data_IF_127592883944
#
_entry.id   IF_127592883944
#
_cell.length_a   1.000
_cell.length_b   1.000
_cell.length_c   1.000
_cell.angle_alpha   90.00
_cell.angle_beta   90.00
_cell.angle_gamma   90.00
#
_symmetry.space_group_name_H-M   'P 1'
#
loop_
_entity.id
_entity.type
_entity.pdbx_description
1 polymer ?
#
# COMPACT_ATOMS: atom_id res chain seq x y z
N UNK A 1 16.17 9.67 6.89
CA UNK A 1 15.79 9.82 8.49
C UNK A 1 13.91 9.45 8.51
N UNK A 2 13.57 11.02 7.65
CA UNK A 2 12.32 11.23 7.91
C UNK A 2 11.39 10.15 6.63
N UNK A 3 11.82 9.43 5.75
CA UNK A 3 11.33 8.33 5.48
C UNK A 3 11.46 6.98 5.98
N UNK A 4 11.97 7.11 6.71
CA UNK A 4 12.44 5.24 7.61
C UNK A 4 11.16 5.78 8.94
N UNK A 5 11.10 7.07 9.51
CA UNK A 5 9.75 7.36 10.43
C UNK A 5 8.80 7.01 9.74
N UNK A 6 8.34 7.65 8.28
CA UNK A 6 7.50 7.46 8.07
C UNK A 6 6.99 6.06 7.68
N UNK A 7 7.66 5.25 7.15
CA UNK A 7 7.59 3.49 6.95
C UNK A 7 7.47 2.84 8.67
N UNK A 8 7.97 3.28 9.76
CA UNK A 8 8.41 2.71 10.83
C UNK A 8 6.60 2.78 11.80
N UNK A 9 6.00 4.23 11.45
CA UNK A 9 4.64 4.50 11.52
C UNK A 9 3.52 3.80 11.03
N UNK A 10 3.65 3.74 9.57
CA UNK A 10 2.44 2.73 8.69
C UNK A 10 2.63 1.44 8.84
N UNK A 11 3.66 0.67 9.15
CA UNK A 11 3.67 -0.87 9.11
C UNK A 11 3.42 -0.96 10.83
N UNK A 12 3.70 -0.66 12.27
CA UNK A 12 3.95 -0.80 13.16
C UNK A 12 2.26 0.04 13.79
N UNK A 13 2.55 1.30 13.70
CA UNK A 13 1.09 1.95 14.29
C UNK A 13 0.09 2.28 13.48
N UNK A 14 -0.17 2.21 12.23
CA UNK A 14 -1.15 2.20 11.32
C UNK A 14 -1.89 1.24 11.15
N UNK A 15 -1.18 0.26 10.58
CA UNK A 15 -1.56 -1.46 11.15
C UNK A 15 -0.75 -2.25 11.60
N UNK A 16 -0.40 -2.65 12.23
CA UNK A 16 0.46 -3.66 12.90
C UNK A 16 0.65 -4.57 11.52
N UNK A 17 1.74 -4.66 10.98
CA UNK A 17 1.52 -5.81 10.02
C UNK A 17 2.22 -7.13 10.65
N UNK A 18 1.56 -8.46 10.30
CA UNK A 18 2.24 -9.77 10.96
C UNK A 18 2.67 -10.61 9.82
N UNK A 19 3.38 -11.48 10.12
CA UNK A 19 4.26 -12.53 9.37
C UNK A 19 2.86 -12.91 8.54
N UNK A 20 2.74 -13.81 7.25
CA UNK A 20 1.74 -13.69 6.53
C UNK A 20 0.47 -12.82 5.95
N UNK A 21 0.92 -11.85 6.49
CA UNK A 21 0.16 -10.65 5.80
C UNK A 21 0.09 -10.45 4.26
N UNK A 22 -0.70 -10.76 3.40
CA UNK A 22 -0.39 -10.24 1.89
C UNK A 22 -0.52 -8.14 2.09
N UNK A 23 0.50 -7.60 1.63
CA UNK A 23 0.42 -6.20 1.48
C UNK A 23 0.37 -5.62 0.25
N UNK A 24 -0.30 -4.55 -0.33
CA UNK A 24 -0.50 -3.96 -1.55
C UNK A 24 0.63 -2.44 -1.16
N UNK A 25 1.51 -1.98 -2.18
CA UNK A 25 2.02 -0.57 -1.53
C UNK A 25 2.37 -0.32 -2.96
N UNK A 26 1.47 1.24 -2.99
CA UNK A 26 1.75 1.53 -4.36
C UNK A 26 3.16 2.39 -4.24
N UNK A 27 3.75 2.86 -5.46
CA UNK A 27 4.82 4.04 -5.26
C UNK A 27 5.99 3.27 -4.76
N UNK A 28 6.30 1.93 -5.01
CA UNK A 28 7.10 0.99 -4.45
C UNK A 28 8.58 1.02 -4.73
N UNK A 29 9.21 1.92 -5.75
CA UNK A 29 10.34 1.91 -5.97
C UNK A 29 10.62 3.42 -5.55
N UNK A 30 10.07 3.86 -4.75
CA UNK A 30 9.81 5.28 -4.37
C UNK A 30 10.61 5.29 -3.29
N UNK A 31 11.10 6.42 -2.33
CA UNK A 31 12.10 6.75 -1.29
C UNK A 31 11.73 5.69 -0.35
N UNK A 32 10.07 5.98 0.12
CA UNK A 32 9.59 5.44 1.03
C UNK A 32 9.51 3.84 0.89
N UNK A 33 8.65 3.79 -0.51
CA UNK A 33 8.79 2.20 -0.96
C UNK A 33 9.84 1.17 -0.84
N UNK A 34 10.94 2.14 -1.24
CA UNK A 34 12.19 0.52 -1.38
C UNK A 34 12.53 0.59 0.49
N UNK A 35 12.35 1.12 1.51
CA UNK A 35 12.52 0.96 2.49
C UNK A 35 11.57 0.00 3.01
N UNK A 36 9.97 0.81 2.40
CA UNK A 36 8.85 -0.76 2.96
C UNK A 36 9.31 -1.90 2.69
N UNK A 37 9.51 -2.24 1.41
CA UNK A 37 9.65 -3.12 0.92
C UNK A 37 10.65 -3.97 2.12
N UNK A 38 11.88 -3.40 1.90
CA UNK A 38 12.93 -4.08 2.73
C UNK A 38 12.84 -4.54 4.40
N UNK A 39 11.93 -3.61 5.09
CA UNK A 39 10.87 -4.21 6.16
C UNK A 39 9.99 -4.69 6.35
N UNK A 40 9.04 -4.96 5.22
CA UNK A 40 8.15 -5.85 4.97
C UNK A 40 8.40 -6.93 4.77
N UNK A 41 9.49 -7.37 4.11
CA UNK A 41 10.07 -8.68 3.75
C UNK A 41 10.70 -9.35 4.98
N UNK A 42 11.46 -8.29 5.58
CA UNK A 42 11.76 -8.85 7.43
C UNK A 42 10.73 -9.33 8.36
N UNK A 43 9.72 -8.69 7.89
CA UNK A 43 8.33 -9.25 8.74
C UNK A 43 7.86 -10.58 8.66
N UNK A 44 8.02 -10.79 7.31
CA UNK A 44 7.60 -12.01 7.17
C UNK A 44 5.92 -11.53 6.17
N UNK A 45 6.00 -10.40 5.65
CA UNK A 45 4.85 -10.36 5.04
C UNK A 45 4.60 -10.85 3.01
N UNK A 46 4.40 -11.03 3.01
CA UNK A 46 3.95 -11.24 1.33
C UNK A 46 3.68 -9.96 1.01
N UNK A 47 4.53 -9.12 -0.12
CA UNK A 47 4.28 -7.69 -0.37
C UNK A 47 4.16 -7.84 -2.25
N UNK A 48 3.12 -7.01 -1.86
CA UNK A 48 3.11 -6.42 -4.12
C UNK A 48 3.21 -4.96 -3.77
N UNK A 49 3.78 -4.59 -4.90
CA UNK A 49 4.57 -3.35 -5.29
C UNK A 49 3.85 -2.84 -6.46
N UNK A 50 3.29 -1.60 -6.78
CA UNK A 50 3.27 -1.13 -8.05
C UNK A 50 4.14 -0.03 -8.12
N UNK A 51 4.73 0.42 -9.61
CA UNK A 51 5.84 1.21 -9.93
C UNK A 51 5.37 1.19 -11.25
N UNK A 52 6.35 2.15 -12.51
CA UNK A 52 5.90 2.65 -13.63
C UNK A 52 6.98 2.72 -14.43
N UNK A 53 7.10 1.22 -15.06
CA UNK A 53 7.91 1.41 -16.37
C UNK A 53 9.03 -0.14 -15.47
N UNK A 54 9.49 -0.51 -16.62
CA UNK A 54 9.96 -2.04 -16.05
C UNK A 54 11.43 -1.86 -15.39
N UNK A 55 12.44 -0.73 -15.69
CA UNK A 55 13.05 -0.06 -14.51
C UNK A 55 13.07 0.10 -13.25
N UNK A 56 11.69 1.12 -13.08
CA UNK A 56 11.38 1.31 -11.56
C UNK A 56 11.05 -0.15 -10.86
N UNK A 57 10.19 -1.30 -11.96
CA UNK A 57 9.95 -2.54 -11.12
C UNK A 57 10.90 -3.11 -11.00
N UNK A 58 11.80 -3.30 -11.41
CA UNK A 58 13.16 -4.42 -11.67
C UNK A 58 13.63 -3.41 -10.42
N UNK A 59 13.65 -2.34 -10.16
CA UNK A 59 14.42 -1.66 -8.55
C UNK A 59 13.90 -2.22 -7.48
N UNK A 60 12.13 -2.41 -7.28
CA UNK A 60 11.32 -2.36 -6.07
C UNK A 60 11.45 -3.72 -6.09
N UNK A 61 11.17 -4.90 -6.85
CA UNK A 61 11.86 -5.91 -6.77
C UNK A 61 13.16 -6.53 -6.17
N UNK A 62 14.19 -5.88 -6.23
CA UNK A 62 15.44 -5.79 -6.17
C UNK A 62 15.31 -5.41 -4.36
N UNK A 63 14.85 -4.38 -4.00
CA UNK A 63 14.44 -3.93 -2.57
C UNK A 63 13.77 -4.59 -1.98
N UNK A 64 12.76 -6.06 -1.93
CA UNK A 64 12.29 -7.13 -1.23
C UNK A 64 10.59 -7.34 -1.62
N UNK A 65 10.31 -6.66 -2.51
CA UNK A 65 8.65 -6.49 -3.15
C UNK A 65 8.85 -8.00 -3.87
N UNK A 66 7.99 -9.20 -3.56
CA UNK A 66 7.74 -10.52 -4.07
C UNK A 66 7.11 -10.05 -4.94
N UNK A 67 6.43 -9.21 -5.48
CA UNK A 67 5.84 -9.03 -6.57
C UNK A 67 5.67 -7.60 -7.06
N UNK A 68 5.68 -6.90 -8.39
CA UNK A 68 5.51 -5.87 -8.98
C UNK A 68 4.41 -5.46 -9.96
N UNK A 69 3.55 -4.78 -9.96
CA UNK A 69 2.76 -4.80 -11.04
C UNK A 69 3.81 -3.18 -11.92
N UNK A 70 3.78 -3.47 -12.95
CA UNK A 70 4.06 -2.54 -13.93
C UNK A 70 2.08 -1.79 -14.28
N UNK A 71 1.96 -0.81 -13.26
CA UNK A 71 0.60 -0.18 -13.90
C UNK A 71 0.19 0.55 -15.23
N UNK A 72 1.63 0.62 -16.02
CA UNK A 72 1.92 1.19 -16.73
C UNK A 72 1.32 0.41 -18.12
N UNK A 73 0.95 -0.89 -17.98
CA UNK A 73 1.07 -1.78 -18.85
C UNK A 73 -0.22 -3.07 -17.89
N UNK A 74 -0.46 -2.81 -16.70
CA UNK A 74 -1.11 -3.87 -15.95
C UNK A 74 -2.55 -3.57 -15.34
N UNK A 75 -3.55 -3.85 -15.35
CA UNK A 75 -4.52 -3.04 -14.12
C UNK A 75 -3.86 -3.97 -12.98
N UNK A 76 -3.53 -3.20 -11.92
CA UNK A 76 -3.25 -3.50 -10.79
C UNK A 76 -4.57 -4.44 -10.07
N UNK A 77 -5.35 -3.53 -9.91
CA UNK A 77 -6.60 -4.73 -9.26
C UNK A 77 -6.77 -6.00 -9.70
N UNK A 78 -6.53 -5.97 -10.65
CA UNK A 78 -6.99 -7.46 -11.66
C UNK A 78 -5.47 -8.54 -11.08
N UNK A 79 -4.65 -7.48 -11.19
CA UNK A 79 -3.74 -8.87 -10.95
C UNK A 79 -3.41 -8.80 -9.68
N UNK A 80 -3.34 -7.77 -8.45
CA UNK A 80 -3.65 -8.12 -6.98
C UNK A 80 -5.23 -9.10 -6.85
N UNK A 81 -5.84 -9.23 -7.25
CA UNK A 81 -6.78 -10.10 -7.21
C UNK A 81 -6.41 -11.67 -7.42
N UNK A 82 -5.76 -11.58 -8.75
CA UNK A 82 -5.29 -12.65 -9.03
C UNK A 82 -4.38 -13.56 -8.09
N UNK A 83 -2.94 -12.52 -7.70
CA UNK A 83 -2.26 -12.86 -6.76
C UNK A 83 -2.74 -13.38 -5.43
N UNK A 84 -3.72 -13.19 -5.10
CA UNK A 84 -4.69 -13.67 -3.75
C UNK A 84 -5.40 -14.02 -3.52
N UNK A 85 -5.49 -15.12 -5.26
CA UNK A 85 -6.64 -15.88 -5.19
C UNK A 85 -8.59 -15.47 -4.72
N UNK A 86 -8.53 -14.08 -5.35
CA UNK A 86 -9.53 -13.27 -5.73
C UNK A 86 -10.05 -12.77 -4.20
N UNK A 87 -9.42 -12.71 -2.91
CA UNK A 87 -9.40 -12.74 -1.07
C UNK A 87 -9.16 -11.25 -1.32
N UNK A 88 -8.65 -10.15 -1.98
CA UNK A 88 -7.64 -8.91 -2.25
C UNK A 88 -6.30 -8.98 -1.14
N UNK A 89 -6.12 -7.73 -0.69
CA UNK A 89 -4.70 -7.79 0.49
C UNK A 89 -5.35 -7.62 1.82
N UNK A 90 -4.78 -7.72 3.18
CA UNK A 90 -4.86 -7.36 4.13
C UNK A 90 -4.26 -5.87 4.64
N UNK A 91 -3.76 -5.53 3.91
CA UNK A 91 -3.69 -4.04 4.46
C UNK A 91 -3.14 -3.55 2.85
N UNK A 92 -3.57 -2.31 2.55
CA UNK A 92 -3.09 -1.17 1.69
C UNK A 92 -2.50 0.16 1.67
N UNK A 93 -1.19 -0.05 1.48
CA UNK A 93 -0.63 1.53 1.50
C UNK A 93 -0.36 2.54 0.20
N UNK A 94 -1.60 3.53 0.16
CA UNK A 94 -1.79 4.09 -1.28
C UNK A 94 -1.01 6.21 -0.81
N UNK A 95 -0.22 6.41 -1.53
CA UNK A 95 0.02 7.69 -1.43
C UNK A 95 0.07 8.17 -2.58
N UNK A 96 -0.85 7.41 -3.54
CA UNK A 96 -1.28 8.00 -4.94
C UNK A 96 -2.10 9.09 -4.55
N UNK A 97 -3.66 8.29 -4.55
CA UNK A 97 -4.72 8.94 -4.30
C UNK A 97 -5.72 8.83 -5.47
N UNK A 98 -6.36 9.64 -6.09
CA UNK A 98 -7.34 10.06 -6.94
C UNK A 98 -7.14 9.16 -8.19
N UNK A 99 -6.05 8.57 -8.92
CA UNK A 99 -5.19 7.58 -9.84
C UNK A 99 -5.77 6.65 -9.34
N UNK A 100 -5.66 5.74 -7.73
CA UNK A 100 -5.47 4.66 -7.55
C UNK A 100 -6.41 3.84 -6.84
N UNK A 101 -7.19 5.16 -5.79
CA UNK A 101 -7.81 5.10 -4.57
C UNK A 101 -9.02 4.02 -4.51
N UNK A 102 -10.04 4.17 -5.67
CA UNK A 102 -10.85 3.60 -6.19
C UNK A 102 -10.64 2.31 -6.33
N UNK A 103 -9.82 1.53 -7.00
CA UNK A 103 -9.31 0.31 -7.35
C UNK A 103 -8.32 -0.37 -6.04
N UNK A 104 -7.56 0.73 -5.13
CA UNK A 104 -7.28 0.31 -3.92
C UNK A 104 -8.25 -0.40 -2.77
N UNK A 105 -9.03 0.25 -2.90
CA UNK A 105 -10.55 -0.52 -1.40
C UNK A 105 -10.85 -1.68 -2.16
N UNK A 106 -11.22 -1.59 -3.39
CA UNK A 106 -11.76 -3.13 -4.20
C UNK A 106 -10.53 -3.88 -4.00
N UNK A 107 -9.77 -3.94 -4.59
CA UNK A 107 -8.48 -4.40 -4.03
C UNK A 107 -8.33 -5.23 -2.26
N UNK A 108 -8.55 -4.55 -2.03
CA UNK A 108 -8.33 -5.05 -0.69
C UNK A 108 -8.95 -6.35 0.34
N UNK A 109 -8.69 -7.22 1.12
CA UNK A 109 -9.39 -8.19 1.59
C UNK A 109 -10.56 -7.70 2.51
N UNK A 110 -12.02 -8.56 2.48
CA UNK A 110 -13.02 -8.20 3.40
C UNK A 110 -12.69 -7.51 4.65
N UNK A 111 -12.77 -7.03 5.65
CA UNK A 111 -12.02 -6.35 6.56
C UNK A 111 -10.74 -6.27 6.81
N UNK A 112 -10.27 -5.90 5.73
CA UNK A 112 -8.63 -4.85 5.49
C UNK A 112 -9.09 -3.94 5.52
N UNK A 113 -8.03 -3.47 5.72
CA UNK A 113 -7.61 -2.13 5.95
C UNK A 113 -6.64 -1.17 5.02
N UNK A 114 -7.23 -0.18 4.69
CA UNK A 114 -6.49 0.52 3.43
C UNK A 114 -5.77 2.27 4.52
N UNK A 115 -5.06 2.75 4.29
CA UNK A 115 -3.87 3.44 4.79
C UNK A 115 -3.59 4.61 3.10
N UNK A 116 -4.15 5.46 3.35
CA UNK A 116 -3.90 6.92 2.65
C UNK A 116 -2.81 7.96 3.12
N UNK A 117 -1.91 7.55 2.94
CA UNK A 117 -0.85 8.11 3.69
C UNK A 117 -0.30 9.64 2.45
N UNK A 118 -0.77 9.71 1.25
CA UNK A 118 -0.49 10.53 0.73
C UNK A 118 -1.36 10.87 -0.58
N UNK A 119 -1.64 11.72 -1.78
CA UNK A 119 -1.90 12.30 -2.70
C UNK A 119 -1.00 12.44 -3.72
N UNK A 120 0.21 11.72 -4.22
CA UNK A 120 0.68 12.20 -5.68
C UNK A 120 0.16 12.67 -7.03
N UNK A 121 -1.49 11.93 -6.74
CA UNK A 121 -1.68 12.66 -8.21
C UNK A 121 -3.11 12.94 -7.90
N UNK A 122 -3.11 14.07 -6.96
CA UNK A 122 -3.97 14.26 -5.93
C UNK A 122 -4.90 13.93 -5.44
N UNK A 123 -6.19 14.41 -4.61
CA UNK A 123 -6.66 14.00 -3.40
C UNK A 123 -8.16 13.36 -4.63
N UNK A 124 -8.36 12.45 -2.88
CA UNK A 124 -9.68 11.54 -3.69
C UNK A 124 -10.49 11.75 -3.46
N UNK A 125 -11.64 12.65 -4.06
CA UNK A 125 -13.07 13.52 -3.78
C UNK A 125 -14.04 12.68 -3.86
N UNK A 126 -14.07 11.53 -4.77
CA UNK A 126 -15.18 10.70 -5.51
C UNK A 126 -15.55 9.94 -4.05
N UNK A 127 -14.71 10.06 -3.04
CA UNK A 127 -15.34 8.81 -2.40
C UNK A 127 -16.40 8.99 -1.22
N UNK A 128 -17.30 8.01 -1.05
CA UNK A 128 -17.97 8.11 -0.42
C UNK A 128 -18.35 6.80 0.64
N UNK A 129 -18.23 7.37 2.18
CA UNK A 129 -18.37 6.61 3.23
C UNK A 129 -19.04 4.71 2.91
N UNK A 130 -20.13 4.73 1.93
CA UNK A 130 -20.56 3.68 1.50
C UNK A 130 -19.84 2.73 0.63
N UNK A 131 -18.70 3.39 0.50
CA UNK A 131 -17.85 2.45 -0.69
C UNK A 131 -17.05 1.41 0.81
N UNK A 132 -16.74 1.96 1.49
CA UNK A 132 -16.40 0.86 2.54
C UNK A 132 -16.99 -0.16 3.17
N UNK A 133 -18.32 0.22 2.78
CA UNK A 133 -19.28 -0.77 3.31
C UNK A 133 -19.27 -2.32 2.23
N UNK A 134 -18.63 -2.36 1.14
CA UNK A 134 -18.52 -3.61 0.24
C UNK A 134 -17.74 -4.45 0.57
N UNK A 135 -17.30 -4.25 1.94
CA UNK A 135 -15.92 -5.33 2.46
C UNK A 135 -15.68 -5.30 3.74
N UNK A 136 -16.72 -4.14 4.53
CA UNK A 136 -16.69 -3.44 5.83
C UNK A 136 -14.94 -3.13 6.46
N UNK A 137 -14.67 -2.05 5.12
CA UNK A 137 -13.07 -2.07 5.21
C UNK A 137 -12.67 -0.91 6.28
N UNK A 138 -12.09 -1.03 6.44
CA UNK A 138 -11.14 0.36 7.42
C UNK A 138 -10.20 1.46 6.83
N UNK A 139 -10.20 2.32 6.87
CA UNK A 139 -9.69 3.57 5.81
C UNK A 139 -9.08 4.67 6.80
N UNK A 140 -7.69 4.48 7.33
CA UNK A 140 -6.90 5.45 7.76
C UNK A 140 -6.12 7.20 6.88
N UNK A 141 -6.39 8.02 6.86
CA UNK A 141 -5.32 9.06 6.63
C UNK A 141 -4.30 9.56 7.53
N UNK A 142 -3.36 9.17 8.11
CA UNK A 142 -2.56 9.18 8.57
C UNK A 142 -1.50 10.63 8.54
N UNK A 143 -1.33 11.20 9.60
CA UNK A 143 0.22 11.97 8.98
C UNK A 143 1.16 12.01 9.61
N UNK A 144 2.49 11.80 9.30
CA UNK A 144 3.88 11.61 10.26
C UNK A 144 3.60 12.34 11.71
N UNK A 145 3.39 13.42 11.79
CA UNK A 145 3.34 14.28 12.76
C UNK A 145 2.40 13.87 13.94
N UNK A 146 1.67 13.17 13.98
CA UNK A 146 0.68 12.86 15.25
C UNK A 146 1.16 11.74 15.36
N UNK A 147 2.44 11.37 15.21
CA UNK A 147 3.06 9.59 15.23
C UNK A 147 4.51 10.38 15.88
N UNK A 148 5.19 11.15 15.84
CA UNK A 148 6.40 11.56 16.23
C UNK A 148 6.25 13.29 17.29
N UNK A 149 5.04 13.74 17.18
CA UNK A 149 5.20 15.23 17.72
C UNK A 149 5.17 15.18 19.27
N UNK A 150 5.41 14.32 19.68
CA UNK A 150 4.75 14.36 21.58
C UNK A 150 5.84 13.51 21.91
N UNK A 151 7.29 13.78 21.21
CA UNK A 151 8.53 12.87 21.92
C UNK A 151 9.52 13.58 21.66
#
# INVERSE_FOLDING_TARGET
MLKGLTVAYLIHESYAVKPGDTVLFHAAAGGVGLIAGQWLKALGATTIGTAGGAEKCALAKANGFDHVIDYTTTDFEAEVMRLTNDEGVNVAYDSVGNDTMARTITSTKRRGTIIAFGQSSGPYTDFKITDLSKGSYYLSRPTLFHFVGDR
#
